data_IF_980070075463
#
_entry.id   IF_980070075463
#
_cell.length_a   1.000
_cell.length_b   1.000
_cell.length_c   1.000
_cell.angle_alpha   90.00
_cell.angle_beta   90.00
_cell.angle_gamma   90.00
#
_symmetry.space_group_name_H-M   'P 1'
#
loop_
_entity.id
_entity.type
_entity.pdbx_description
1 polymer ?
#
# COMPACT_ATOMS: atom_id res chain seq x y z
N UNK A 1 -15.13 8.19 20.93
CA UNK A 1 -14.63 7.09 19.87
C UNK A 1 -13.70 6.71 20.36
N UNK A 2 -12.96 5.80 20.13
CA UNK A 2 -11.46 5.24 20.33
C UNK A 2 -10.78 5.50 19.01
N UNK A 3 -9.34 6.02 19.19
CA UNK A 3 -8.02 6.51 18.12
C UNK A 3 -7.26 5.39 19.20
N UNK A 4 -6.15 5.74 17.83
CA UNK A 4 -4.57 5.60 18.11
C UNK A 4 -4.21 6.37 17.31
N UNK A 5 -3.67 7.60 17.90
CA UNK A 5 -2.89 8.78 17.99
C UNK A 5 -1.34 9.18 17.98
N UNK A 6 -0.39 9.08 16.93
CA UNK A 6 0.95 8.82 16.89
C UNK A 6 1.55 10.57 17.57
N UNK A 7 2.08 10.42 18.91
CA UNK A 7 2.52 11.74 19.33
C UNK A 7 4.02 12.08 18.89
N UNK A 8 4.40 11.13 18.83
CA UNK A 8 6.22 11.18 18.55
C UNK A 8 6.87 10.12 18.36
N UNK A 9 7.71 9.73 17.77
CA UNK A 9 8.78 8.76 17.09
C UNK A 9 8.66 7.98 18.63
N UNK A 10 7.79 6.66 17.82
CA UNK A 10 7.49 5.80 19.08
C UNK A 10 6.50 5.73 19.98
N UNK A 11 5.85 6.82 20.24
CA UNK A 11 4.92 7.08 21.06
C UNK A 11 3.04 7.07 20.45
N UNK A 12 2.86 6.10 20.01
CA UNK A 12 1.37 5.56 19.57
C UNK A 12 0.67 5.26 20.92
N UNK A 13 -0.56 6.51 20.93
CA UNK A 13 -1.38 6.20 21.81
C UNK A 13 -2.63 5.91 21.62
N UNK A 14 -3.32 4.95 22.58
CA UNK A 14 -4.91 4.80 22.29
C UNK A 14 -5.54 5.35 23.37
N UNK A 15 -6.71 6.18 23.25
CA UNK A 15 -7.35 6.71 23.55
C UNK A 15 -8.79 7.19 23.62
N UNK A 16 -9.68 7.45 23.93
CA UNK A 16 -11.19 8.16 24.20
C UNK A 16 -11.33 9.42 23.50
N UNK A 17 -11.55 9.60 22.44
CA UNK A 17 -11.36 10.57 21.60
C UNK A 17 -13.29 11.00 21.34
N UNK A 18 -13.34 12.58 21.50
CA UNK A 18 -14.23 13.05 20.82
C UNK A 18 -14.64 12.55 19.11
N UNK A 19 -16.03 11.95 18.97
CA UNK A 19 -16.76 11.69 17.92
C UNK A 19 -16.85 12.95 16.67
N UNK A 20 -16.27 12.27 15.54
CA UNK A 20 -16.48 13.31 14.09
C UNK A 20 -17.29 14.07 14.33
N UNK A 21 -17.19 15.64 14.17
CA UNK A 21 -18.38 17.05 14.17
C UNK A 21 -18.90 16.44 12.73
N UNK A 22 -20.17 17.47 12.33
CA UNK A 22 -20.80 17.59 11.45
C UNK A 22 -20.20 17.43 10.21
N UNK A 23 -21.12 16.38 9.38
CA UNK A 23 -20.72 15.71 8.33
C UNK A 23 -20.97 17.07 7.04
N UNK A 24 -20.15 16.76 6.17
CA UNK A 24 -20.56 17.64 5.29
C UNK A 24 -21.02 17.04 3.56
N UNK A 25 -21.91 17.77 3.30
CA UNK A 25 -22.12 17.92 2.39
C UNK A 25 -21.44 17.20 0.89
N UNK A 26 -21.58 16.24 0.50
CA UNK A 26 -20.83 15.03 -0.39
C UNK A 26 -20.05 14.65 0.19
N UNK A 27 -19.95 14.33 1.42
CA UNK A 27 -18.96 13.20 2.46
C UNK A 27 -20.13 12.41 3.62
N UNK A 28 -19.26 11.08 3.69
CA UNK A 28 -19.59 10.35 4.62
C UNK A 28 -19.29 9.96 5.55
N UNK A 29 -19.71 9.95 6.56
CA UNK A 29 -19.38 9.38 8.30
C UNK A 29 -19.06 7.53 8.01
N UNK A 30 -18.30 7.08 8.32
CA UNK A 30 -17.55 6.01 8.15
C UNK A 30 -17.37 5.27 9.18
N UNK A 31 -17.72 4.11 9.71
CA UNK A 31 -17.51 3.60 10.97
C UNK A 31 -16.05 2.13 10.27
N UNK A 32 -15.01 2.78 10.78
CA UNK A 32 -13.97 1.99 10.28
C UNK A 32 -13.91 0.71 10.67
N UNK A 33 -13.28 -0.49 10.08
CA UNK A 33 -13.58 -1.91 10.21
C UNK A 33 -12.27 -2.37 10.46
N UNK A 34 -11.31 -2.59 9.35
CA UNK A 34 -10.19 -3.08 9.32
C UNK A 34 -8.76 -2.21 8.91
N UNK A 35 -7.61 -2.21 9.17
CA UNK A 35 -6.69 -0.84 8.97
C UNK A 35 -5.70 -1.80 9.09
N UNK A 36 -4.90 -1.41 7.58
CA UNK A 36 -3.37 -2.18 6.96
C UNK A 36 -2.60 -1.27 7.32
N UNK A 37 -1.26 -1.92 8.21
CA UNK A 37 0.00 -1.14 8.72
C UNK A 37 0.27 -1.17 7.02
N UNK A 38 1.21 0.02 6.70
CA UNK A 38 1.84 0.47 5.88
C UNK A 38 3.22 0.74 6.02
N UNK A 39 4.32 0.24 5.69
CA UNK A 39 6.01 1.03 5.63
C UNK A 39 6.22 2.15 5.77
N UNK A 40 5.06 3.21 5.15
CA UNK A 40 5.28 4.12 5.36
C UNK A 40 4.98 4.71 6.90
N UNK A 41 3.53 4.18 7.33
CA UNK A 41 3.08 4.34 8.34
C UNK A 41 4.42 3.90 9.74
N UNK A 42 5.46 2.82 9.60
CA UNK A 42 6.25 2.65 10.12
C UNK A 42 7.35 3.73 10.42
N UNK A 43 7.60 4.06 8.82
CA UNK A 43 8.39 5.57 8.70
C UNK A 43 8.28 6.42 9.77
N UNK A 44 6.76 6.72 9.83
CA UNK A 44 6.39 7.81 10.97
C UNK A 44 6.93 7.02 12.18
N UNK A 45 6.42 6.05 12.54
CA UNK A 45 6.65 5.84 13.78
C UNK A 45 7.85 5.39 14.08
N UNK A 46 8.93 5.38 13.57
CA UNK A 46 9.98 5.24 14.30
C UNK A 46 10.75 5.94 13.34
N UNK A 47 10.39 6.60 12.53
CA UNK A 47 11.63 7.90 12.22
C UNK A 47 11.35 9.16 12.33
N UNK A 48 9.79 9.41 12.84
CA UNK A 48 9.08 10.87 12.71
C UNK A 48 8.93 11.21 11.29
N UNK A 49 9.05 10.78 9.99
CA UNK A 49 8.78 11.17 9.18
C UNK A 49 9.01 10.48 7.85
N UNK A 50 8.75 10.82 7.00
CA UNK A 50 9.14 10.34 5.09
C UNK A 50 9.81 11.68 4.70
N UNK A 51 11.04 11.61 4.46
CA UNK A 51 12.20 12.83 4.04
C UNK A 51 12.08 14.28 4.43
N UNK A 52 11.54 14.98 3.80
CA UNK A 52 11.21 16.41 4.23
C UNK A 52 10.13 16.62 5.52
N UNK A 53 8.96 15.46 5.23
CA UNK A 53 7.82 15.51 6.14
C UNK A 53 7.85 14.87 7.31
N UNK A 54 7.93 15.29 8.69
CA UNK A 54 7.73 15.42 9.30
C UNK A 54 6.54 15.24 10.76
N UNK A 55 6.84 14.63 11.93
CA UNK A 55 5.43 14.76 12.50
C UNK A 55 5.89 16.14 13.40
N UNK A 56 4.94 16.84 12.83
CA UNK A 56 4.45 18.43 13.31
C UNK A 56 3.72 18.30 14.63
N UNK A 57 2.39 17.28 14.15
CA UNK A 57 1.19 17.68 15.58
C UNK A 57 1.13 16.30 15.40
N UNK A 58 0.43 15.28 16.72
CA UNK A 58 -0.28 14.29 16.58
C UNK A 58 -0.65 14.28 15.57
N UNK A 59 -1.17 13.33 15.01
CA UNK A 59 -1.50 12.49 14.00
C UNK A 59 -2.39 10.68 14.31
N UNK A 60 -3.42 10.68 14.13
CA UNK A 60 -3.94 8.89 13.72
C UNK A 60 -3.69 8.56 12.33
N UNK A 61 -2.70 7.77 12.54
CA UNK A 61 -2.25 7.09 11.22
C UNK A 61 -3.32 6.26 10.59
N UNK A 62 -2.85 5.38 9.53
CA UNK A 62 -3.61 4.31 8.29
C UNK A 62 -4.10 5.05 8.03
N UNK A 63 -4.20 4.84 6.37
CA UNK A 63 -4.50 4.83 5.14
C UNK A 63 -4.92 4.04 4.18
N UNK A 64 -4.60 2.59 4.34
CA UNK A 64 -5.16 1.31 4.26
C UNK A 64 -6.42 0.46 4.79
N UNK A 65 -7.51 1.37 4.14
CA UNK A 65 -8.54 0.90 4.81
C UNK A 65 -10.23 0.36 4.54
N UNK A 66 -10.57 -0.25 5.06
CA UNK A 66 -11.97 -0.80 4.59
C UNK A 66 -13.78 -0.25 6.15
N UNK A 67 -14.27 0.47 5.57
CA UNK A 67 -15.36 0.79 6.71
C UNK A 67 -16.78 -0.11 6.20
N UNK A 68 -17.85 0.46 7.11
CA UNK A 68 -19.17 0.33 6.80
C UNK A 68 -19.49 2.06 6.56
N UNK A 69 -19.91 2.53 5.81
CA UNK A 69 -20.87 3.75 5.50
C UNK A 69 -21.88 4.06 6.34
N UNK A 70 -21.84 4.61 7.50
CA UNK A 70 -22.95 5.20 8.33
C UNK A 70 -24.04 6.12 7.51
N UNK A 71 -23.69 6.73 6.87
CA UNK A 71 -24.30 7.89 5.70
C UNK A 71 -24.03 8.15 4.93
N UNK A 72 -24.87 8.59 3.64
CA UNK A 72 -24.21 9.44 2.74
C UNK A 72 -24.82 8.25 1.51
N UNK A 73 -24.17 8.24 0.19
CA UNK A 73 -24.68 7.58 -1.04
C UNK A 73 -24.61 5.92 -0.62
N UNK A 74 -23.54 5.58 -0.05
CA UNK A 74 -23.75 3.87 0.29
C UNK A 74 -23.71 3.52 1.83
N UNK A 75 -24.88 4.38 2.24
CA UNK A 75 -25.40 3.93 3.99
C UNK A 75 -25.88 2.55 3.90
N UNK A 76 -25.30 2.07 5.20
CA UNK A 76 -25.53 0.41 5.57
C UNK A 76 -24.32 -0.49 4.71
N UNK A 77 -23.69 0.05 3.66
CA UNK A 77 -22.88 -0.96 2.95
C UNK A 77 -21.36 -1.15 3.42
N UNK A 78 -20.70 -1.85 3.24
CA UNK A 78 -18.99 -1.85 3.25
C UNK A 78 -18.52 -1.41 2.22
N UNK A 79 -17.58 -0.88 2.34
CA UNK A 79 -16.76 -0.22 1.52
C UNK A 79 -14.44 -0.03 1.73
N UNK A 80 -14.31 -0.15 0.86
CA UNK A 80 -12.79 0.27 0.42
C UNK A 80 -12.68 2.17 0.01
N UNK A 81 -11.78 2.39 0.78
CA UNK A 81 -11.82 3.89 0.70
C UNK A 81 -10.28 4.05 0.13
N UNK A 82 -10.46 5.39 -0.77
CA UNK A 82 -9.29 5.92 -1.35
C UNK A 82 -8.72 6.89 -0.37
N UNK A 83 -7.15 6.98 -0.01
CA UNK A 83 -7.14 7.42 0.98
C UNK A 83 -6.64 8.73 0.52
N UNK A 84 -6.57 9.16 -0.61
CA UNK A 84 -5.81 10.45 -1.26
C UNK A 84 -7.16 11.30 -1.53
N UNK A 85 -6.96 12.83 -1.10
CA UNK A 85 -8.02 13.92 -1.80
C UNK A 85 -6.99 14.85 -2.38
N UNK A 86 -7.24 14.52 -3.84
CA UNK A 86 -6.84 15.33 -4.75
C UNK A 86 -7.81 17.10 -4.39
N UNK A 87 -6.82 17.72 -5.02
CA UNK A 87 -7.51 18.87 -5.39
C UNK A 87 -8.36 19.30 -6.56
N UNK A 88 -8.62 18.41 -7.73
CA UNK A 88 -9.03 17.90 -9.01
C UNK A 88 -8.63 19.26 -9.39
N UNK A 89 -8.34 20.38 -9.66
CA UNK A 89 -8.48 21.68 -10.41
C UNK A 89 -7.03 22.36 -10.63
N UNK A 90 -6.26 21.87 -10.06
CA UNK A 90 -4.50 22.03 -10.48
C UNK A 90 -4.22 21.79 -11.58
N UNK A 91 -3.06 21.86 -12.61
CA UNK A 91 -2.35 21.18 -13.83
C UNK A 91 -2.47 20.25 -14.05
N UNK A 92 -1.91 19.18 -12.84
CA UNK A 92 -1.64 17.95 -12.68
C UNK A 92 -2.65 17.10 -12.56
N UNK A 93 -3.36 17.76 -11.77
CA UNK A 93 -4.88 17.06 -11.86
C UNK A 93 -5.46 16.91 -12.93
N UNK A 94 -5.88 18.02 -14.07
CA UNK A 94 -6.33 18.09 -14.66
C UNK A 94 -5.62 17.25 -16.51
N UNK A 95 -4.60 16.94 -15.98
CA UNK A 95 -3.45 15.67 -16.97
C UNK A 95 -4.08 14.68 -16.60
N UNK A 96 -4.96 14.20 -15.19
CA UNK A 96 -4.83 12.84 -15.11
C UNK A 96 -3.97 12.29 -13.81
N UNK A 97 -3.12 12.73 -13.24
CA UNK A 97 -2.08 12.44 -12.30
C UNK A 97 -2.27 12.89 -10.81
N UNK A 98 -3.50 13.04 -10.44
CA UNK A 98 -4.20 12.96 -9.26
C UNK A 98 -3.57 12.52 -7.57
N UNK A 99 -2.84 11.24 -7.84
CA UNK A 99 -1.32 11.06 -7.02
C UNK A 99 -0.22 11.67 -6.65
N UNK A 100 0.10 13.00 -8.00
CA UNK A 100 0.94 13.98 -7.67
C UNK A 100 0.76 15.24 -7.59
N UNK A 101 -0.91 15.73 -7.44
CA UNK A 101 -1.55 16.36 -6.70
C UNK A 101 -0.19 17.02 -6.17
N UNK A 102 0.17 18.57 -6.52
CA UNK A 102 0.89 18.96 -4.77
C UNK A 102 0.34 19.49 -3.45
N UNK A 103 -1.00 19.38 -3.41
CA UNK A 103 -1.77 19.50 -2.06
C UNK A 103 -2.67 18.69 -1.82
N UNK A 104 -2.68 17.42 -2.35
CA UNK A 104 -2.93 16.09 -2.17
C UNK A 104 -3.59 16.23 -0.80
N UNK A 105 -4.13 16.35 0.05
CA UNK A 105 -4.13 15.72 1.32
C UNK A 105 -4.83 14.13 1.58
N UNK A 106 -4.15 13.43 2.71
CA UNK A 106 -4.10 11.79 2.46
C UNK A 106 -4.19 11.53 3.72
N UNK A 107 -4.93 10.55 4.14
CA UNK A 107 -5.37 9.55 4.97
C UNK A 107 -3.81 9.42 6.40
N UNK A 108 -4.26 9.99 7.35
CA UNK A 108 -2.85 8.91 7.86
C UNK A 108 -1.70 10.28 7.96
N UNK A 109 -1.51 11.23 7.09
CA UNK A 109 -0.36 11.83 6.77
C UNK A 109 -0.42 13.58 7.24
N UNK A 110 0.53 14.22 7.53
CA UNK A 110 0.60 15.43 7.89
C UNK A 110 -0.51 16.07 8.75
N UNK A 111 -1.33 16.67 8.71
CA UNK A 111 -2.52 17.44 9.25
C UNK A 111 -3.86 16.53 9.45
N UNK A 112 -4.16 15.58 8.31
CA UNK A 112 -5.45 14.98 7.82
C UNK A 112 -5.23 13.56 8.98
N UNK A 113 -5.99 13.32 10.00
CA UNK A 113 -6.08 12.35 10.30
C UNK A 113 -6.61 10.84 9.49
N UNK A 114 -5.99 10.06 10.01
CA UNK A 114 -6.11 8.79 9.18
C UNK A 114 -7.07 7.55 10.36
N UNK A 115 -7.19 6.66 9.41
CA UNK A 115 -8.05 5.26 9.38
C UNK A 115 -8.05 4.58 11.22
N UNK A 116 -6.86 4.54 11.70
CA UNK A 116 -6.86 4.22 13.35
C UNK A 116 -7.93 4.83 14.59
N UNK A 117 -8.77 4.99 13.98
CA UNK A 117 -9.92 5.82 15.39
C UNK A 117 -11.81 4.45 14.29
N UNK A 118 -11.95 4.44 15.17
CA UNK A 118 -13.46 3.99 15.18
C UNK A 118 -14.38 4.35 14.38
N UNK A 119 -14.36 6.07 13.97
CA UNK A 119 -15.04 6.38 13.39
C UNK A 119 -14.27 7.88 11.95
N UNK A 120 -14.69 7.81 10.64
CA UNK A 120 -14.02 9.15 9.86
C UNK A 120 -14.77 9.68 8.87
N UNK A 121 -14.66 10.89 8.77
CA UNK A 121 -15.82 11.20 8.03
C UNK A 121 -14.81 11.77 6.42
N UNK A 122 -15.31 11.14 5.53
CA UNK A 122 -14.54 11.23 3.75
C UNK A 122 -15.52 11.41 3.06
N UNK A 123 -14.77 12.18 1.28
CA UNK A 123 -15.46 12.16 0.44
C UNK A 123 -16.20 10.84 -0.34
N UNK A 124 -17.93 11.19 -0.69
CA UNK A 124 -18.66 10.32 -1.14
C UNK A 124 -17.67 9.62 -2.45
N UNK A 125 -17.21 10.18 -3.46
CA UNK A 125 -16.63 10.03 -4.35
C UNK A 125 -15.23 9.00 -4.65
N UNK A 126 -14.81 9.11 -3.33
CA UNK A 126 -13.60 8.47 -2.75
C UNK A 126 -14.14 6.76 -2.32
N UNK A 127 -15.10 6.64 -2.04
CA UNK A 127 -15.81 5.51 -1.65
C UNK A 127 -16.35 4.35 -2.81
N UNK A 128 -15.46 3.44 -2.41
CA UNK A 128 -15.43 1.62 -3.10
C UNK A 128 -16.46 0.66 -2.78
N UNK A 129 -17.82 0.78 -3.16
CA UNK A 129 -18.62 -0.30 -2.08
C UNK A 129 -17.66 -1.90 -2.87
N UNK A 130 -17.25 -2.33 -1.47
CA UNK A 130 -17.00 -3.83 -1.57
C UNK A 130 -18.03 -5.03 -1.82
N UNK A 131 -17.50 -6.19 -3.11
CA UNK A 131 -18.37 -7.03 -3.25
C UNK A 131 -18.32 -7.90 -1.57
N UNK A 132 -19.75 -8.48 -1.77
CA UNK A 132 -19.84 -9.67 -0.59
C UNK A 132 -19.09 -10.44 0.15
N UNK A 133 -18.02 -11.35 -1.34
CA UNK A 133 -17.22 -12.25 -1.54
C UNK A 133 -15.94 -11.83 -0.71
N UNK A 134 -15.53 -10.52 -0.97
CA UNK A 134 -14.40 -9.57 -0.29
C UNK A 134 -14.30 -9.10 1.17
N UNK A 135 -13.23 -10.21 2.33
CA UNK A 135 -13.52 -9.55 3.55
C UNK A 135 -13.47 -8.11 3.88
N UNK A 136 -13.00 -7.67 4.60
CA UNK A 136 -12.52 -5.89 4.79
C UNK A 136 -11.59 -6.12 5.01
N UNK A 137 -10.92 -7.10 5.52
CA UNK A 137 -9.13 -6.74 5.53
C UNK A 137 -8.72 -7.16 3.64
N UNK A 138 -9.16 -7.06 3.22
CA UNK A 138 -9.04 -7.67 1.51
C UNK A 138 -9.71 -6.28 0.89
N UNK A 139 -10.30 -5.81 1.63
CA UNK A 139 -11.17 -4.50 1.48
C UNK A 139 -9.89 -3.14 1.92
N UNK A 140 -9.34 -3.01 2.84
CA UNK A 140 -8.19 -2.53 3.10
C UNK A 140 -7.25 -2.43 2.49
N UNK A 141 -6.76 -3.92 2.04
CA UNK A 141 -5.70 -3.80 1.00
C UNK A 141 -5.54 -4.12 -0.36
N UNK A 142 -6.81 -2.93 -0.86
CA UNK A 142 -7.02 -2.79 -2.14
C UNK A 142 -6.40 -1.25 -2.24
N UNK A 143 -6.23 -0.37 -1.32
CA UNK A 143 -4.96 0.18 -1.32
C UNK A 143 -3.47 0.14 -2.03
N UNK A 144 -3.09 -0.96 -0.89
CA UNK A 144 -1.61 -1.42 -1.75
C UNK A 144 -1.79 -2.43 -3.02
N UNK A 145 -2.75 -3.08 -3.47
CA UNK A 145 -3.39 -3.44 -4.61
C UNK A 145 -3.13 -2.27 -6.13
N UNK A 146 -3.78 -1.17 -6.01
CA UNK A 146 -3.59 0.20 -6.43
C UNK A 146 -2.34 0.73 -6.61
N UNK A 147 -1.26 0.50 -5.71
CA UNK A 147 0.02 0.77 -5.64
C UNK A 147 0.67 -0.42 -6.60
N UNK A 148 0.11 -1.90 -6.52
CA UNK A 148 1.06 -2.53 -6.99
C UNK A 148 0.94 -2.36 -8.88
N UNK A 149 -0.52 -1.91 -8.74
CA UNK A 149 -1.48 -1.94 -10.27
C UNK A 149 -0.41 -0.88 -11.10
N UNK A 150 -0.45 0.38 -10.38
CA UNK A 150 0.42 1.65 -10.67
C UNK A 150 1.80 1.08 -10.90
N UNK A 151 2.55 0.49 -10.17
CA UNK A 151 3.58 0.30 -10.15
C UNK A 151 4.03 -0.99 -11.63
N UNK A 152 3.10 -1.82 -12.13
CA UNK A 152 3.26 -2.53 -13.06
C UNK A 152 2.78 -1.92 -14.09
N UNK A 153 2.03 -0.81 -13.90
CA UNK A 153 1.71 -0.17 -14.90
C UNK A 153 2.71 1.33 -15.70
N UNK A 154 3.36 1.87 -14.86
CA UNK A 154 4.45 2.46 -15.14
C UNK A 154 5.89 1.98 -15.26
N UNK A 155 6.09 0.33 -15.19
CA UNK A 155 7.06 -0.78 -15.68
C UNK A 155 6.94 -0.89 -17.36
N UNK A 156 5.95 -0.39 -17.77
CA UNK A 156 5.35 -0.79 -19.27
C UNK A 156 5.74 -2.35 -19.71
N UNK A 157 4.96 -2.76 -18.05
CA UNK A 157 5.29 -4.53 -19.06
C UNK A 157 4.07 -4.77 -20.57
N UNK A 158 4.93 -5.42 -20.88
CA UNK A 158 4.31 -6.54 -21.57
C UNK A 158 3.96 -7.58 -21.84
N UNK A 159 3.08 -8.40 -22.30
CA UNK A 159 2.46 -9.83 -22.19
C UNK A 159 4.30 -10.83 -22.87
N UNK A 160 4.30 -11.52 -22.12
CA UNK A 160 5.44 -12.58 -22.45
C UNK A 160 6.70 -12.02 -21.90
N UNK A 161 6.79 -10.84 -21.06
CA UNK A 161 7.91 -9.86 -20.56
C UNK A 161 8.82 -11.02 -19.69
N UNK A 162 9.67 -11.12 -19.33
CA UNK A 162 10.35 -11.46 -17.53
C UNK A 162 10.23 -10.46 -16.72
N UNK A 163 9.98 -10.68 -15.72
CA UNK A 163 10.04 -9.52 -14.68
C UNK A 163 10.77 -9.85 -13.52
N UNK A 164 11.16 -9.21 -12.67
CA UNK A 164 11.89 -9.58 -11.11
C UNK A 164 11.43 -8.45 -10.46
N UNK A 165 11.07 -8.72 -9.45
CA UNK A 165 10.52 -8.15 -7.81
C UNK A 165 11.91 -8.11 -7.13
N UNK A 166 12.25 -7.01 -6.49
CA UNK A 166 12.35 -6.79 -6.08
C UNK A 166 12.53 -6.44 -4.30
N UNK A 167 12.35 -7.28 -3.20
CA UNK A 167 11.46 -7.22 -2.07
C UNK A 167 10.03 -7.74 -1.86
N UNK A 168 10.12 -9.33 -1.03
CA UNK A 168 9.00 -9.41 -1.26
C UNK A 168 7.92 -9.00 0.11
N UNK A 169 7.73 -8.09 0.53
CA UNK A 169 6.99 -7.36 1.64
C UNK A 169 5.19 -7.04 0.61
N UNK A 170 4.30 -6.80 1.55
CA UNK A 170 2.92 -6.63 0.73
C UNK A 170 2.83 -6.51 -0.47
N UNK A 171 3.79 -5.20 -1.22
CA UNK A 171 3.41 -4.55 -2.32
C UNK A 171 4.46 -5.66 -3.18
N UNK A 172 5.13 -6.01 -2.97
CA UNK A 172 6.30 -7.00 -3.75
C UNK A 172 5.37 -7.90 -4.30
N UNK A 173 4.50 -8.41 -3.10
CA UNK A 173 3.57 -9.51 -3.32
C UNK A 173 2.48 -9.69 -4.47
N UNK A 174 2.24 -8.57 -3.98
CA UNK A 174 0.91 -7.85 -4.85
C UNK A 174 1.28 -7.50 -6.36
N UNK A 175 2.26 -7.04 -6.43
CA UNK A 175 3.10 -6.87 -8.23
C UNK A 175 3.49 -8.10 -8.27
N UNK A 176 4.10 -9.05 -7.89
CA UNK A 176 3.96 -10.47 -8.44
C UNK A 176 2.38 -10.94 -9.11
N UNK A 177 1.88 -10.72 -8.39
CA UNK A 177 0.26 -11.67 -8.84
C UNK A 177 -0.34 -10.22 -9.59
N UNK A 178 -0.49 -8.96 -9.08
CA UNK A 178 -0.24 -8.44 -10.45
C UNK A 178 -0.07 -8.33 -12.22
N UNK A 179 1.51 -8.57 -12.06
CA UNK A 179 2.35 -8.98 -13.10
C UNK A 179 1.79 -10.03 -13.72
N UNK A 180 1.43 -11.15 -13.08
CA UNK A 180 0.68 -12.50 -13.70
C UNK A 180 -0.48 -11.95 -14.56
N UNK A 181 -1.20 -11.43 -14.16
CA UNK A 181 -2.61 -11.19 -14.48
C UNK A 181 -2.42 -10.26 -15.70
N UNK A 182 -0.93 -9.24 -15.72
CA UNK A 182 -0.72 -8.55 -17.13
C UNK A 182 -0.62 -9.62 -18.36
N UNK A 183 -0.03 -10.81 -17.94
CA UNK A 183 0.43 -11.82 -19.04
C UNK A 183 2.17 -11.68 -18.47
N UNK A 184 2.60 -11.47 -17.75
CA UNK A 184 4.05 -11.73 -17.25
C UNK A 184 4.30 -13.61 -17.67
N UNK A 185 5.66 -13.35 -18.39
CA UNK A 185 5.91 -14.59 -19.08
C UNK A 185 6.87 -15.26 -17.80
N UNK A 186 7.65 -14.77 -17.23
CA UNK A 186 8.60 -15.28 -15.85
C UNK A 186 8.66 -13.96 -15.03
N UNK A 187 8.32 -14.20 -13.47
CA UNK A 187 8.07 -13.83 -12.50
C UNK A 187 8.84 -14.00 -11.66
N UNK A 188 10.09 -13.67 -11.38
CA UNK A 188 11.16 -13.46 -10.64
C UNK A 188 11.04 -13.37 -9.34
N UNK A 189 11.49 -13.41 -8.15
CA UNK A 189 11.49 -12.65 -6.81
C UNK A 189 12.58 -12.71 -6.26
N UNK A 190 13.51 -11.33 -5.24
CA UNK A 190 14.87 -11.31 -4.58
C UNK A 190 14.23 -11.27 -3.01
N UNK A 191 14.42 -11.06 -2.21
CA UNK A 191 13.77 -11.60 -0.68
C UNK A 191 14.73 -11.83 -0.02
N UNK A 192 15.70 -11.34 1.13
CA UNK A 192 15.89 -11.91 2.50
C UNK A 192 15.16 -12.31 3.22
N UNK A 193 14.00 -12.34 3.37
CA UNK A 193 13.08 -12.82 4.30
C UNK A 193 12.71 -14.47 4.12
N UNK A 194 13.19 -15.53 4.68
CA UNK A 194 12.51 -17.05 4.29
C UNK A 194 11.07 -17.24 4.52
N UNK A 195 10.25 -16.96 5.04
CA UNK A 195 8.61 -16.65 5.07
C UNK A 195 8.29 -16.02 4.08
N UNK A 196 8.67 -14.71 3.27
CA UNK A 196 8.15 -14.06 2.61
C UNK A 196 8.83 -14.35 0.87
N UNK A 197 10.09 -14.73 1.19
CA UNK A 197 10.09 -16.13 -0.21
C UNK A 197 9.28 -16.71 -0.43
N UNK A 198 9.13 -17.78 0.67
CA UNK A 198 7.93 -18.92 0.79
C UNK A 198 6.15 -18.05 0.10
N UNK A 199 6.24 -17.07 0.77
CA UNK A 199 5.02 -16.40 0.25
C UNK A 199 4.66 -15.86 -0.92
N UNK A 200 6.04 -15.29 -1.71
CA UNK A 200 5.86 -14.98 -3.00
C UNK A 200 6.34 -16.24 -3.74
N UNK A 201 6.32 -17.47 -3.57
CA UNK A 201 6.32 -18.93 -4.26
C UNK A 201 5.10 -19.59 -4.27
N UNK A 202 4.04 -19.08 -2.70
CA UNK A 202 2.63 -19.45 -3.27
C UNK A 202 2.06 -18.64 -4.52
N UNK A 203 2.32 -17.13 -4.18
CA UNK A 203 1.57 -15.90 -4.79
C UNK A 203 2.28 -16.61 -6.60
N UNK A 204 3.07 -17.80 -7.01
CA UNK A 204 3.26 -17.67 -8.24
C UNK A 204 4.02 -17.11 -8.75
N UNK A 205 5.70 -17.21 -8.00
CA UNK A 205 7.02 -16.83 -8.62
C UNK A 205 7.34 -18.01 -9.10
N UNK A 206 8.28 -17.73 -10.25
CA UNK A 206 8.81 -18.86 -10.96
C UNK A 206 10.41 -19.66 -10.25
N UNK A 207 11.24 -18.50 -9.67
CA UNK A 207 11.49 -18.81 -8.12
C UNK A 207 12.11 -17.47 -7.50
N UNK A 208 12.25 -17.86 -6.89
CA UNK A 208 13.01 -16.67 -5.55
C UNK A 208 14.52 -16.87 -5.13
N UNK A 209 14.59 -15.71 -4.94
CA UNK A 209 16.75 -16.27 -4.50
C UNK A 209 16.64 -14.74 -3.11
N UNK A 210 17.38 -15.66 -2.22
CA UNK A 210 18.31 -14.35 -1.12
C UNK A 210 19.14 -13.04 -2.35
N UNK A 211 19.11 -12.02 -1.61
CA UNK A 211 19.74 -10.78 -1.93
C UNK A 211 21.17 -11.09 -2.55
N UNK A 212 22.37 -12.09 -1.83
CA UNK A 212 23.45 -12.66 -1.96
C UNK A 212 23.73 -12.94 -3.20
N UNK A 213 22.85 -13.73 -4.21
CA UNK A 213 23.17 -14.16 -5.10
C UNK A 213 21.68 -13.96 -6.61
N UNK A 214 21.11 -12.61 -5.79
CA UNK A 214 20.23 -12.70 -6.88
C UNK A 214 20.08 -11.95 -8.08
N UNK A 215 20.94 -11.00 -8.15
CA UNK A 215 21.32 -10.53 -9.91
C UNK A 215 22.05 -11.90 -10.72
N UNK A 216 23.00 -12.47 -10.48
CA UNK A 216 23.56 -13.82 -10.82
C UNK A 216 22.20 -14.51 -11.12
N UNK A 217 21.48 -15.46 -10.42
CA UNK A 217 20.74 -16.02 -10.14
C UNK A 217 19.52 -16.06 -11.57
N UNK A 218 18.99 -14.41 -11.63
CA UNK A 218 18.01 -14.17 -12.80
C UNK A 218 18.92 -14.02 -14.08
N UNK A 219 20.10 -13.64 -13.80
CA UNK A 219 21.16 -14.16 -15.32
C UNK A 219 21.10 -15.39 -16.11
N UNK A 220 21.66 -16.22 -14.69
CA UNK A 220 21.75 -17.57 -14.80
C UNK A 220 20.08 -18.35 -15.67
N UNK A 221 19.03 -17.55 -14.98
CA UNK A 221 17.51 -18.15 -15.11
C UNK A 221 17.04 -17.82 -16.71
N UNK A 222 18.02 -16.69 -17.08
CA UNK A 222 17.33 -15.75 -18.52
C UNK A 222 18.78 -16.04 -19.68
N UNK A 223 19.81 -17.02 -19.24
CA UNK A 223 20.72 -16.65 -20.22
C UNK A 223 21.80 -15.91 -20.74
N UNK A 224 21.70 -15.53 -19.63
CA UNK A 224 22.63 -13.91 -19.75
C UNK A 224 22.05 -12.85 -20.05
N UNK A 225 20.52 -13.33 -20.54
CA UNK A 225 19.86 -11.67 -20.93
C UNK A 225 19.24 -11.04 -20.18
N UNK A 226 19.23 -11.37 -18.78
CA UNK A 226 18.37 -10.41 -17.72
C UNK A 226 16.95 -10.44 -18.40
N UNK A 227 16.09 -9.35 -17.08
CA UNK A 227 14.32 -8.50 -17.46
C UNK A 227 14.43 -8.32 -18.16
N UNK A 228 12.97 -7.85 -18.73
CA UNK A 228 12.08 -6.93 -19.05
C UNK A 228 12.16 -5.53 -18.74
N UNK A 229 12.11 -6.13 -17.07
CA UNK A 229 11.34 -4.71 -16.15
C UNK A 229 11.26 -5.70 -14.69
N UNK A 230 11.88 -4.48 -14.04
CA UNK A 230 12.16 -4.39 -12.64
C UNK A 230 11.13 -3.89 -11.52
N UNK A 231 10.65 -4.36 -10.70
CA UNK A 231 9.98 -3.74 -9.69
C UNK A 231 10.57 -3.60 -8.82
N UNK A 232 11.02 -2.36 -7.91
CA UNK A 232 11.76 -2.43 -6.75
C UNK A 232 11.12 -2.17 -5.96
N UNK A 233 10.77 -2.84 -4.83
CA UNK A 233 10.16 -2.47 -3.75
C UNK A 233 10.11 -2.75 -1.93
N UNK A 234 11.69 -2.69 -2.25
CA UNK A 234 12.71 -2.87 -0.81
C UNK A 234 13.44 -1.72 -0.38
N UNK A 235 13.45 -0.58 -1.44
CA UNK A 235 13.70 0.82 -1.03
C UNK A 235 15.02 0.78 -0.38
N UNK A 236 16.19 0.06 -1.08
CA UNK A 236 17.76 0.00 -0.84
C UNK A 236 17.87 0.15 -1.40
N UNK A 237 19.52 1.07 -1.48
CA UNK A 237 20.91 0.93 -2.78
C UNK A 237 21.30 -0.31 -3.29
N UNK A 238 20.82 -1.37 -1.84
CA UNK A 238 21.82 -2.39 -2.71
C UNK A 238 20.41 -3.07 -3.68
N UNK A 239 19.11 -2.86 -3.45
CA UNK A 239 17.81 -3.88 -4.23
C UNK A 239 17.80 -2.72 -5.36
N UNK A 240 17.88 -1.79 -5.39
CA UNK A 240 18.30 -0.73 -6.88
C UNK A 240 19.59 -1.38 -7.34
N UNK A 241 20.99 -1.70 -7.07
CA UNK A 241 21.71 -2.13 -7.66
C UNK A 241 22.00 -3.99 -8.07
N UNK A 242 20.97 -4.38 -7.46
CA UNK A 242 20.52 -5.98 -7.72
C UNK A 242 19.57 -5.77 -9.02
N UNK A 243 18.67 -4.73 -9.32
CA UNK A 243 17.68 -4.25 -10.53
C UNK A 243 18.33 -3.63 -12.10
N UNK A 244 19.45 -2.84 -11.21
CA UNK A 244 20.25 -2.72 -12.51
C UNK A 244 20.99 -3.79 -12.96
N UNK A 245 21.58 -4.78 -11.94
CA UNK A 245 22.05 -5.80 -12.59
C UNK A 245 21.57 -7.02 -12.97
N UNK A 246 20.29 -6.99 -12.53
CA UNK A 246 19.42 -8.10 -13.43
C UNK A 246 18.81 -7.31 -14.42
N UNK A 247 18.83 -6.24 -15.19
CA UNK A 247 17.71 -5.84 -15.83
C UNK A 247 18.43 -5.94 -17.34
N UNK A 248 18.05 -6.28 -18.53
CA UNK A 248 18.66 -6.18 -19.94
C UNK A 248 18.78 -4.96 -20.37
N UNK A 249 19.71 -4.91 -21.53
CA UNK A 249 19.77 -3.51 -21.90
C UNK A 249 18.70 -3.38 -22.56
N UNK A 250 17.98 -1.80 -22.49
CA UNK A 250 17.18 -1.17 -23.12
C UNK A 250 15.89 -1.90 -21.83
N UNK A 251 16.45 -2.36 -20.38
CA UNK A 251 15.37 -2.89 -19.58
C UNK A 251 14.59 -1.56 -18.77
N UNK A 252 13.81 -1.53 -17.99
CA UNK A 252 12.79 -0.48 -17.54
C UNK A 252 12.92 -1.27 -16.37
N UNK A 253 12.86 0.14 -14.97
CA UNK A 253 12.94 -0.38 -13.39
C UNK A 253 12.05 1.01 -13.01
N UNK A 254 11.18 -0.02 -12.27
CA UNK A 254 10.12 0.55 -11.33
C UNK A 254 10.62 0.83 -10.47
N UNK A 255 10.57 1.97 -9.36
CA UNK A 255 11.12 2.43 -7.95
C UNK A 255 9.78 2.97 -7.46
N UNK A 256 9.21 1.56 -6.58
CA UNK A 256 8.45 1.67 -5.84
C UNK A 256 8.72 1.63 -4.45
N UNK A 257 9.63 1.23 -3.87
CA UNK A 257 10.23 1.24 -2.29
C UNK A 257 10.85 2.59 -1.64
N UNK A 258 10.15 2.72 -0.95
CA UNK A 258 10.47 4.51 -0.05
C UNK A 258 12.13 3.98 0.68
N UNK A 259 12.76 4.87 0.07
CA UNK A 259 13.71 5.12 0.98
C UNK A 259 13.89 5.33 1.89
N UNK A 260 14.89 4.60 3.36
CA UNK A 260 15.13 5.12 4.40
C UNK A 260 15.86 7.03 4.19
N UNK A 261 16.77 7.41 3.42
CA UNK A 261 17.01 8.88 3.42
C UNK A 261 16.32 9.49 2.12
N UNK A 262 17.04 10.59 1.71
CA UNK A 262 16.58 11.76 0.78
C UNK A 262 16.75 11.11 -0.66
N UNK A 263 17.78 10.54 -0.13
CA UNK A 263 19.23 9.78 -1.72
C UNK A 263 19.07 8.57 -1.70
N UNK A 264 19.28 7.98 -2.68
CA UNK A 264 19.31 6.29 -3.32
C UNK A 264 20.71 6.48 -4.27
N UNK A 265 21.34 5.64 -3.92
CA UNK A 265 22.46 5.72 -4.98
C UNK A 265 22.85 4.30 -5.97
N UNK A 266 23.15 4.12 -6.77
CA UNK A 266 23.19 2.74 -7.68
C UNK A 266 24.29 2.58 -8.63
N UNK A 267 24.26 1.67 -9.38
CA UNK A 267 25.68 1.75 -10.43
C UNK A 267 25.37 2.61 -11.63
N UNK A 268 25.48 3.91 -11.38
CA UNK A 268 25.21 4.38 -12.91
C UNK A 268 25.93 4.42 -14.20
N UNK A 269 27.29 3.80 -14.22
CA UNK A 269 28.23 3.50 -15.57
C UNK A 269 27.35 2.52 -16.13
N UNK A 270 27.16 1.08 -15.16
CA UNK A 270 26.37 0.23 -15.49
C UNK A 270 25.39 0.39 -16.09
N UNK A 271 24.40 1.00 -15.45
CA UNK A 271 22.57 1.30 -15.83
C UNK A 271 22.72 2.30 -16.98
N UNK A 272 23.86 3.32 -17.20
CA UNK A 272 23.81 3.92 -18.65
C UNK A 272 24.56 3.53 -19.74
N UNK A 273 25.60 2.30 -19.38
CA UNK A 273 25.76 1.22 -20.71
C UNK A 273 24.66 0.18 -21.04
N UNK A 274 24.06 -0.26 -20.04
CA UNK A 274 22.60 -0.58 -20.12
C UNK A 274 21.23 0.31 -21.26
N UNK A 275 21.86 1.60 -20.90
CA UNK A 275 20.30 2.35 -21.54
C UNK A 275 18.83 2.07 -20.86
N UNK A 276 19.40 1.96 -19.42
CA UNK A 276 17.99 1.50 -18.40
C UNK A 276 17.28 2.57 -18.19
N UNK A 277 15.80 2.46 -18.36
CA UNK A 277 14.73 3.70 -17.82
C UNK A 277 14.32 3.48 -16.65
N UNK A 278 14.40 4.68 -15.86
CA UNK A 278 13.47 4.70 -14.19
C UNK A 278 12.62 5.07 -14.44
N UNK A 279 11.82 4.63 -13.36
CA UNK A 279 10.39 5.44 -13.47
C UNK A 279 10.13 4.77 -11.74
N UNK A 280 10.17 6.39 -11.02
CA UNK A 280 9.50 6.45 -9.62
C UNK A 280 7.98 6.41 -9.86
N UNK A 281 7.74 5.18 -8.67
CA UNK A 281 6.10 5.02 -8.46
C UNK A 281 5.97 5.71 -6.99
N UNK A 282 4.94 6.57 -7.23
CA UNK A 282 4.29 7.04 -5.98
C UNK A 282 2.83 7.18 -5.92
N UNK A 283 2.62 6.24 -4.84
CA UNK A 283 1.14 5.88 -4.11
C UNK A 283 0.41 5.38 -5.44
N UNK A 284 -0.79 5.29 -5.90
CA UNK A 284 -1.74 4.76 -6.70
C UNK A 284 -2.49 5.97 -7.47
N UNK A 285 -3.24 5.98 -8.56
CA UNK A 285 -3.88 6.81 -9.76
C UNK A 285 -4.91 5.76 -10.30
N UNK A 286 -5.97 6.77 -9.76
CA UNK A 286 -7.27 6.20 -10.39
C UNK A 286 -7.07 4.54 -10.02
N UNK A 287 -6.43 3.63 -9.11
CA UNK A 287 -6.65 2.32 -9.45
C UNK A 287 -7.54 1.38 -8.81
N UNK A 288 -8.56 2.22 -8.10
CA UNK A 288 -9.81 1.43 -6.99
C UNK A 288 -10.92 0.32 -7.82
N UNK A 289 -11.51 1.03 -9.48
CA UNK A 289 -12.29 -0.05 -9.94
C UNK A 289 -11.51 -1.17 -10.68
N UNK A 290 -9.85 -1.11 -11.41
CA UNK A 290 -8.99 -2.05 -11.49
C UNK A 290 -9.10 -2.91 -10.20
N UNK A 291 -8.46 -2.35 -9.35
CA UNK A 291 -8.30 -3.22 -7.79
C UNK A 291 -9.37 -4.29 -7.45
N UNK A 292 -10.37 -3.58 -7.64
CA UNK A 292 -11.41 -4.13 -7.05
C UNK A 292 -11.77 -5.43 -8.37
N UNK A 293 -11.88 -5.33 -9.46
CA UNK A 293 -12.10 -6.14 -10.61
C UNK A 293 -10.42 -7.34 -10.38
N UNK A 294 -9.55 -7.31 -10.59
CA UNK A 294 -9.07 -7.95 -9.86
C UNK A 294 -8.72 -8.67 -8.87
N UNK A 295 -9.21 -8.02 -7.47
CA UNK A 295 -9.48 -8.71 -6.22
C UNK A 295 -10.55 -9.97 -6.78
N UNK A 296 -11.62 -9.90 -7.23
CA UNK A 296 -12.84 -10.62 -7.58
C UNK A 296 -12.32 -11.86 -8.75
N UNK A 297 -11.21 -11.60 -9.75
CA UNK A 297 -10.35 -12.27 -10.26
C UNK A 297 -9.58 -13.14 -9.52
N UNK A 298 -9.22 -13.27 -8.76
CA UNK A 298 -8.58 -13.97 -7.67
C UNK A 298 -7.06 -13.77 -7.41
N UNK A 299 -6.68 -12.32 -7.21
CA UNK A 299 -5.83 -11.87 -6.67
C UNK A 299 -6.00 -12.12 -4.83
N UNK A 300 -5.37 -13.18 -4.73
CA UNK A 300 -5.58 -13.33 -3.08
C UNK A 300 -4.57 -12.34 -2.25
N UNK A 301 -5.86 -11.40 -1.81
CA UNK A 301 -5.01 -10.33 -0.38
C UNK A 301 -5.42 -11.08 0.43
N UNK A 302 -6.13 -11.80 1.04
CA UNK A 302 -6.19 -12.43 2.46
C UNK A 302 -5.09 -13.24 2.53
N UNK A 303 -4.42 -13.66 1.49
CA UNK A 303 -2.91 -14.34 2.19
C UNK A 303 -1.92 -13.90 2.41
N UNK A 304 -1.96 -12.42 2.16
CA UNK A 304 -1.18 -11.67 2.47
C UNK A 304 -1.48 -11.22 4.46
N UNK A 305 -2.68 -11.05 4.98
CA UNK A 305 -2.57 -11.17 6.37
C UNK A 305 -2.19 -12.23 7.30
N UNK A 306 -1.56 -11.90 7.98
CA UNK A 306 -0.61 -13.18 9.02
C UNK A 306 -1.56 -12.32 10.01
N UNK A 307 -0.84 -11.48 10.62
CA UNK A 307 -1.21 -10.87 12.01
C UNK A 307 -2.49 -10.02 12.19
N UNK A 308 -3.49 -9.93 12.91
CA UNK A 308 -4.87 -9.04 13.78
C UNK A 308 -4.70 -8.77 15.12
N UNK A 309 -4.46 -7.71 14.97
CA UNK A 309 -4.62 -6.91 16.37
C UNK A 309 -6.18 -5.93 16.97
N UNK A 310 -7.00 -5.93 17.89
CA UNK A 310 -7.44 -4.97 18.06
C UNK A 310 -7.02 -3.69 17.99
N UNK A 311 -7.93 -2.61 17.91
CA UNK A 311 -7.15 -1.31 18.20
C UNK A 311 -6.83 -0.35 19.00
N UNK A 312 -7.28 -1.37 20.25
CA UNK A 312 -6.59 -1.20 21.95
C UNK A 312 -5.07 -1.78 22.02
N UNK A 313 -4.71 -2.74 20.99
CA UNK A 313 -4.02 -2.73 20.76
C UNK A 313 -2.56 -2.52 20.18
N UNK A 314 -2.95 -1.28 19.04
CA UNK A 314 -2.51 -0.67 18.23
C UNK A 314 -0.89 -0.69 18.09
N UNK A 315 -0.42 -0.11 19.17
CA UNK A 315 0.95 0.07 19.83
C UNK A 315 1.92 -1.08 19.83
N UNK A 316 1.06 -2.17 20.19
CA UNK A 316 1.41 -4.01 19.79
C UNK A 316 1.60 -4.11 18.17
N UNK A 317 0.17 -3.82 17.70
CA UNK A 317 0.81 -3.69 16.13
C UNK A 317 1.91 -3.45 15.31
N UNK A 318 2.08 -2.19 15.19
CA UNK A 318 3.26 -1.46 14.71
C UNK A 318 4.50 -1.90 15.12
N UNK A 319 4.52 -2.72 16.71
CA UNK A 319 5.77 -3.33 16.91
C UNK A 319 5.83 -4.66 16.41
N UNK A 320 4.87 -5.44 15.90
CA UNK A 320 4.79 -6.68 15.14
C UNK A 320 5.06 -6.57 13.62
N UNK A 321 4.54 -5.10 13.53
CA UNK A 321 4.94 -4.86 11.96
C UNK A 321 6.84 -4.34 11.36
N UNK A 322 7.07 -3.41 12.47
CA UNK A 322 8.28 -3.14 12.48
C UNK A 322 9.36 -4.50 12.67
N UNK A 323 8.74 -5.64 13.06
CA UNK A 323 9.78 -6.28 13.84
C UNK A 323 10.17 -7.43 12.23
N UNK A 324 8.79 -7.33 11.34
CA UNK A 324 8.64 -7.94 10.00
C UNK A 324 8.69 -9.54 9.54
N UNK A 325 7.88 -9.71 11.10
CA UNK A 325 7.72 -11.25 11.16
C UNK A 325 6.80 -12.02 10.43
N UNK A 326 6.03 -11.16 10.40
CA UNK A 326 4.61 -11.93 9.17
C UNK A 326 4.88 -10.89 7.66
N UNK A 327 4.05 -11.03 7.36
CA UNK A 327 3.74 -10.40 5.81
C UNK A 327 3.11 -9.04 5.77
N UNK A 328 1.47 -9.35 6.43
CA UNK A 328 0.84 -7.68 6.57
C UNK A 328 0.45 -8.14 7.91
N UNK A 329 0.41 -6.72 8.95
CA UNK A 329 -0.12 -6.77 9.83
C UNK A 329 -2.17 -6.34 9.71
N UNK A 330 -2.64 -6.35 10.43
CA UNK A 330 -4.02 -5.40 10.55
C UNK A 330 -4.66 -5.06 11.86
N UNK A 331 -5.08 -3.88 11.78
CA UNK A 331 -5.65 -3.63 12.72
C UNK A 331 -7.18 -3.40 12.95
N UNK A 332 -7.86 -4.39 13.52
CA UNK A 332 -9.21 -4.40 13.57
C UNK A 332 -10.00 -3.44 14.78
N UNK A 333 -10.46 -2.66 13.69
CA UNK A 333 -10.86 -1.40 14.29
C UNK A 333 -12.49 -1.35 15.43
N UNK A 334 -13.57 -2.01 13.95
CA UNK A 334 -14.32 -2.60 14.97
C UNK A 334 -15.02 -3.99 14.47
N UNK A 335 -15.44 -4.73 15.39
CA UNK A 335 -15.69 -6.22 15.08
C UNK A 335 -16.71 -6.30 14.33
N UNK A 336 -16.77 -6.67 12.51
CA UNK A 336 -17.95 -6.85 11.81
C UNK A 336 -19.45 -7.74 11.78
N UNK A 337 -19.27 -8.22 13.29
CA UNK A 337 -20.37 -8.61 13.98
C UNK A 337 -21.75 -8.40 13.91
N UNK A 338 -22.14 -8.59 13.18
CA UNK A 338 -23.63 -7.80 13.03
C UNK A 338 -24.66 -7.25 14.51
N UNK A 339 -24.09 -6.36 15.05
CA UNK A 339 -24.87 -5.80 16.35
C UNK A 339 -25.55 -4.25 15.59
N UNK A 340 -26.80 -3.88 15.21
CA UNK A 340 -27.07 -2.67 14.73
C UNK A 340 -26.81 -2.03 15.75
N UNK A 341 -25.90 -0.88 14.95
CA UNK A 341 -25.33 0.23 15.83
C UNK A 341 -26.52 1.05 16.46
N UNK A 342 -26.77 1.51 17.77
CA UNK A 342 -27.72 2.14 17.98
C UNK A 342 -27.55 3.17 17.55
N UNK A 343 -28.50 4.09 16.96
CA UNK A 343 -28.53 5.16 15.78
C UNK A 343 -28.58 6.16 16.68
N UNK A 344 -27.91 6.82 16.46
CA UNK A 344 -27.53 8.30 17.66
C UNK A 344 -29.37 8.86 17.05
N UNK A 345 -29.61 9.17 18.65
CA UNK A 345 -30.91 9.74 18.76
C UNK A 345 -30.38 11.52 17.54
N UNK A 346 -31.72 11.59 16.94
CA UNK A 346 -31.68 12.56 16.11
C UNK A 346 -31.28 14.10 17.63
N UNK A 347 -30.96 15.30 17.42
CA UNK A 347 -30.77 15.68 18.48
C UNK A 347 -33.05 16.40 18.41
N UNK A 348 -33.10 16.77 19.57
CA UNK A 348 -34.28 17.52 19.70
C UNK A 348 -34.43 18.75 19.77
N UNK A 349 -35.04 19.65 18.80
CA UNK A 349 -35.08 20.58 18.63
C UNK A 349 -36.43 21.54 20.09
#
# INVERSE_FOLDING_TARGET
MIAARLHAVGDLRVAAEPDPGDVPDGWSLLAVTSVGICGSDLHWFSDGGIGENRIEHPVVPGHEFAAVAVTGPYAGRRVAVDPAIPCGHCEVCRLGYHNLCPTVQFAGHGTLDGALQEYLVWPDHLLHPLPDELSDDAGALLEPLGVAIHAVGVSHLRSGSHVLVVGAGPIGVLVLQVARRCGAGRVFVVEPLEHRRATALRSGADAVWSPEHGAEAVLDATDGRGVDAVIEAAGTDAAIATSVAASRPGGRIALCGIPSGDTSCFPAALARRKGLTFAMVRRMNDTYPRALALAADGVDLDLLVTERHPIIDAAKAFGAAAERRGDKVVVEVSSGSGGAAATPEPPQR
#
